data_IF_490411809376
#
_entry.id   IF_490411809376
#
_cell.length_a   1.000
_cell.length_b   1.000
_cell.length_c   1.000
_cell.angle_alpha   90.00
_cell.angle_beta   90.00
_cell.angle_gamma   90.00
#
_symmetry.space_group_name_H-M   'P 1'
#
loop_
_entity.id
_entity.type
_entity.pdbx_description
1 polymer ?
#
# COMPACT_ATOMS: atom_id res chain seq x y z
N UNK A 1 13.67 -34.30 4.00
CA UNK A 1 12.71 -33.53 3.49
C UNK A 1 13.07 -32.45 2.94
N UNK A 2 12.80 -32.02 1.24
CA UNK A 2 13.27 -30.61 1.15
C UNK A 2 12.76 -29.48 1.57
N UNK A 3 13.71 -28.66 2.66
CA UNK A 3 12.74 -27.55 3.13
C UNK A 3 12.08 -26.42 2.16
N UNK A 4 10.76 -26.52 2.18
CA UNK A 4 10.14 -25.16 1.37
C UNK A 4 10.88 -23.84 1.45
N UNK A 5 10.95 -23.55 0.16
CA UNK A 5 11.71 -21.55 -0.02
C UNK A 5 10.84 -20.71 0.72
N UNK A 6 11.35 -19.96 1.69
CA UNK A 6 10.59 -19.22 1.98
C UNK A 6 11.71 -17.58 2.50
N UNK A 7 10.92 -16.44 1.85
CA UNK A 7 9.78 -16.41 1.38
C UNK A 7 10.18 -17.42 -0.08
N UNK A 8 8.71 -17.60 -0.70
CA UNK A 8 8.49 -18.20 -2.32
C UNK A 8 8.04 -16.66 -3.19
N UNK A 9 9.46 -16.97 -3.94
CA UNK A 9 8.85 -15.67 -4.45
C UNK A 9 8.83 -15.97 -6.06
N UNK A 10 7.72 -14.88 -6.46
CA UNK A 10 6.68 -15.02 -7.59
C UNK A 10 6.97 -13.86 -8.26
N UNK A 11 6.17 -13.53 -9.92
CA UNK A 11 5.84 -12.67 -10.31
C UNK A 11 4.51 -12.04 -10.64
N UNK A 12 4.04 -10.94 -10.82
CA UNK A 12 3.13 -11.02 -11.05
C UNK A 12 2.37 -11.40 -12.20
N UNK A 13 0.60 -12.26 -12.33
CA UNK A 13 0.74 -12.70 -13.51
C UNK A 13 1.65 -14.53 -13.54
N UNK A 14 2.19 -15.06 -12.72
CA UNK A 14 2.64 -16.09 -12.66
C UNK A 14 1.24 -16.97 -11.76
N UNK A 15 1.99 -18.16 -11.44
CA UNK A 15 0.61 -19.13 -10.59
C UNK A 15 2.14 -19.89 -10.01
N UNK A 16 0.99 -20.77 -8.56
CA UNK A 16 1.61 -21.47 -8.12
C UNK A 16 0.24 -22.78 -7.87
N UNK A 17 1.03 -23.92 -7.81
CA UNK A 17 0.29 -24.99 -7.98
C UNK A 17 0.75 -25.77 -6.70
N UNK A 18 -0.37 -26.73 -6.03
CA UNK A 18 -0.36 -27.82 -4.82
C UNK A 18 0.47 -28.92 -5.78
N UNK A 19 0.17 -29.19 -7.06
CA UNK A 19 1.12 -30.37 -7.66
C UNK A 19 1.27 -30.67 -8.83
N UNK A 20 2.14 -29.56 -9.10
CA UNK A 20 3.59 -29.44 -10.50
C UNK A 20 4.23 -28.24 -9.99
N UNK A 21 5.49 -28.22 -11.27
CA UNK A 21 6.61 -27.09 -10.02
C UNK A 21 7.58 -27.63 -9.78
N UNK A 22 8.87 -26.88 -8.96
CA UNK A 22 9.44 -27.21 -8.22
C UNK A 22 9.10 -27.95 -6.88
N UNK A 23 9.52 -28.96 -6.62
CA UNK A 23 9.23 -29.12 -4.99
C UNK A 23 8.80 -28.25 -4.10
N UNK A 24 9.70 -27.45 -4.00
CA UNK A 24 10.50 -25.96 -3.20
C UNK A 24 9.79 -25.02 -3.16
N UNK A 25 8.74 -24.74 -4.27
CA UNK A 25 8.03 -23.90 -4.47
C UNK A 25 6.41 -24.25 -5.02
N UNK A 26 6.36 -25.58 -4.65
CA UNK A 26 4.96 -25.94 -4.46
C UNK A 26 4.09 -25.89 -2.97
N UNK A 27 2.49 -25.55 -3.50
CA UNK A 27 2.16 -24.95 -2.33
C UNK A 27 1.62 -26.89 -1.30
N UNK A 28 1.76 -26.54 -0.53
CA UNK A 28 0.94 -27.83 0.56
C UNK A 28 -0.94 -27.61 0.63
N UNK A 29 -1.68 -28.61 0.64
CA UNK A 29 -2.98 -28.57 0.47
C UNK A 29 -3.57 -27.95 1.77
N UNK A 30 -2.81 -27.44 2.84
CA UNK A 30 -3.14 -26.57 4.05
C UNK A 30 -3.08 -25.02 3.71
N UNK A 31 -2.24 -24.76 2.80
CA UNK A 31 -1.29 -23.29 2.34
C UNK A 31 -2.69 -23.35 0.94
N UNK A 32 -3.03 -24.20 0.17
CA UNK A 32 -3.99 -23.65 -0.64
C UNK A 32 -5.34 -23.66 -0.14
N UNK A 33 -5.69 -24.39 0.68
CA UNK A 33 -7.40 -24.29 1.24
C UNK A 33 -7.30 -23.23 2.07
N UNK A 34 -6.35 -22.48 2.64
CA UNK A 34 -6.20 -21.61 3.33
C UNK A 34 -6.51 -20.09 2.21
N UNK A 35 -5.23 -20.19 1.02
CA UNK A 35 -6.02 -19.22 -0.16
C UNK A 35 -7.24 -19.07 -0.38
N UNK A 36 -7.64 -20.63 -0.86
CA UNK A 36 -9.11 -20.74 -1.19
C UNK A 36 -9.75 -20.09 -0.60
N UNK A 37 -9.92 -20.47 1.44
CA UNK A 37 -11.03 -19.48 2.12
C UNK A 37 -10.82 -18.56 1.91
N UNK A 38 -9.82 -17.95 1.78
CA UNK A 38 -9.37 -16.02 1.36
C UNK A 38 -9.71 -15.85 0.52
N UNK A 39 -10.03 -16.00 -0.68
CA UNK A 39 -10.46 -15.90 -1.69
C UNK A 39 -11.70 -16.00 -1.22
N UNK A 40 -12.63 -16.71 -0.65
CA UNK A 40 -13.74 -16.75 -0.85
C UNK A 40 -14.98 -16.73 -1.59
N UNK A 41 -16.40 -16.22 -1.74
CA UNK A 41 -17.24 -16.18 -2.65
C UNK A 41 -17.13 -14.74 -3.14
N UNK A 42 -17.08 -14.07 -2.86
CA UNK A 42 -16.74 -12.75 -3.68
C UNK A 42 -15.54 -12.15 -4.24
N UNK A 43 -14.32 -13.28 -3.67
CA UNK A 43 -13.09 -13.12 -4.68
C UNK A 43 -12.56 -12.18 -3.82
N UNK A 44 -10.81 -12.29 -4.21
CA UNK A 44 -10.08 -10.95 -3.94
C UNK A 44 -8.99 -10.56 -4.65
N UNK A 45 -8.60 -9.34 -5.83
CA UNK A 45 -8.27 -8.88 -6.37
C UNK A 45 -6.27 -9.38 -6.97
N UNK A 46 -5.89 -9.95 -5.75
CA UNK A 46 -4.60 -10.34 -5.86
C UNK A 46 -4.49 -11.68 -6.44
N UNK A 47 -5.17 -12.15 -6.41
CA UNK A 47 -5.24 -13.54 -7.16
C UNK A 47 -6.60 -14.35 -7.68
N UNK A 48 -6.34 -14.97 -8.66
CA UNK A 48 -7.59 -15.58 -9.00
C UNK A 48 -7.31 -17.38 -8.92
N UNK A 49 -8.36 -18.40 -8.30
CA UNK A 49 -8.27 -19.62 -8.21
C UNK A 49 -8.10 -20.56 -9.82
N UNK A 50 -7.35 -21.23 -9.64
CA UNK A 50 -7.05 -22.35 -10.66
C UNK A 50 -7.04 -24.11 -10.53
N UNK A 51 -7.04 -24.64 -11.26
CA UNK A 51 -7.08 -26.09 -10.73
C UNK A 51 -5.88 -26.26 -10.10
N UNK A 52 -5.90 -26.65 -8.80
CA UNK A 52 -5.01 -26.98 -7.55
C UNK A 52 -4.21 -25.86 -7.23
N UNK A 53 -4.36 -24.80 -7.75
CA UNK A 53 -3.18 -23.55 -7.44
C UNK A 53 -4.31 -22.23 -7.56
N UNK A 54 -3.09 -21.15 -7.55
CA UNK A 54 -3.62 -19.48 -7.68
C UNK A 54 -2.37 -19.18 -8.77
N UNK A 55 -3.69 -18.20 -9.44
CA UNK A 55 -2.75 -17.45 -10.66
C UNK A 55 -2.78 -15.61 -9.74
N UNK A 56 -1.89 -15.20 -9.69
CA UNK A 56 -1.17 -13.71 -9.31
C UNK A 56 -1.56 -12.86 -10.67
N UNK A 57 -2.35 -11.34 -10.16
CA UNK A 57 -3.04 -10.18 -10.86
C UNK A 57 -2.13 -9.46 -11.39
N UNK A 58 -1.99 -8.55 -11.34
CA UNK A 58 -0.97 -7.12 -11.41
C UNK A 58 -0.90 -6.51 -9.91
N UNK A 59 -1.09 -7.00 -8.64
CA UNK A 59 -0.82 -6.62 -7.33
C UNK A 59 0.33 -7.13 -7.30
N UNK A 60 1.15 -6.81 -6.56
CA UNK A 60 2.72 -6.83 -5.96
C UNK A 60 2.65 -6.75 -4.26
N UNK A 61 3.54 -7.41 -3.63
CA UNK A 61 3.89 -7.32 -2.32
C UNK A 61 3.80 -8.81 -1.75
N UNK A 62 3.34 -9.06 -0.70
CA UNK A 62 3.47 -10.08 0.49
C UNK A 62 2.40 -10.64 0.71
N UNK A 63 2.23 -12.08 0.76
CA UNK A 63 0.36 -13.04 0.81
C UNK A 63 1.66 -14.03 1.73
N UNK A 64 0.96 -13.83 3.48
CA UNK A 64 1.69 -14.82 4.20
C UNK A 64 0.71 -15.59 4.31
N UNK A 65 0.52 -16.99 4.64
CA UNK A 65 -0.47 -17.53 4.68
C UNK A 65 0.50 -18.80 5.37
N UNK A 66 -0.16 -18.48 7.17
CA UNK A 66 0.82 -19.21 7.96
C UNK A 66 2.02 -18.68 8.30
N UNK A 67 3.20 -19.78 8.04
CA UNK A 67 4.19 -20.33 8.57
C UNK A 67 4.92 -20.05 6.97
N UNK A 68 4.37 -20.06 5.48
CA UNK A 68 4.31 -19.64 4.25
C UNK A 68 4.85 -18.11 4.11
N UNK A 69 5.49 -17.63 3.55
CA UNK A 69 5.66 -16.14 2.95
C UNK A 69 5.89 -15.90 1.85
N UNK A 70 4.70 -15.68 0.60
CA UNK A 70 4.54 -15.70 -0.51
C UNK A 70 4.87 -14.27 -1.44
N UNK A 71 6.22 -13.96 -1.63
CA UNK A 71 6.50 -12.05 -2.33
C UNK A 71 6.19 -12.49 -3.92
N UNK A 72 5.30 -11.59 -4.25
CA UNK A 72 4.70 -11.41 -5.09
C UNK A 72 5.62 -9.78 -6.04
N UNK A 73 6.67 -10.46 -6.93
CA UNK A 73 7.77 -8.93 -7.72
C UNK A 73 6.79 -8.96 -8.83
N UNK A 74 7.13 -7.52 -9.68
CA UNK A 74 6.62 -6.91 -10.54
C UNK A 74 7.66 -7.58 -11.91
N UNK A 75 6.86 -7.95 -12.93
CA UNK A 75 7.78 -8.61 -13.92
C UNK A 75 8.21 -7.07 -14.94
N UNK A 76 8.20 -5.60 -14.62
CA UNK A 76 8.93 -5.07 -15.33
C UNK A 76 10.06 -4.87 -15.25
N UNK A 77 10.66 -5.24 -14.09
CA UNK A 77 12.17 -5.46 -13.51
C UNK A 77 13.14 -7.12 -13.49
N UNK A 78 12.61 -8.20 -14.31
CA UNK A 78 13.50 -9.37 -14.01
C UNK A 78 14.77 -9.58 -14.13
N UNK A 79 15.51 -8.06 -14.24
CA UNK A 79 17.13 -8.57 -14.32
C UNK A 79 17.76 -7.56 -12.92
N UNK A 80 16.45 -6.89 -12.43
CA UNK A 80 17.05 -6.19 -11.11
C UNK A 80 17.11 -7.39 -9.92
N UNK A 81 18.42 -6.95 -8.90
CA UNK A 81 18.25 -7.23 -7.56
C UNK A 81 16.92 -7.41 -6.74
N UNK A 82 16.49 -8.51 -5.99
CA UNK A 82 15.57 -8.03 -5.43
C UNK A 82 15.47 -7.08 -4.37
N UNK A 83 16.75 -6.61 -3.81
CA UNK A 83 16.69 -5.54 -2.33
C UNK A 83 16.49 -4.01 -3.47
N UNK A 84 17.02 -3.76 -4.92
CA UNK A 84 16.76 -2.69 -5.11
C UNK A 84 14.95 -2.50 -5.67
N UNK A 85 14.46 -3.63 -5.87
CA UNK A 85 13.04 -3.52 -5.95
C UNK A 85 12.00 -3.32 -5.01
N UNK A 86 12.69 -4.05 -3.50
CA UNK A 86 12.07 -3.55 -2.28
C UNK A 86 12.36 -2.05 -1.73
N UNK A 87 13.30 -1.42 -2.62
CA UNK A 87 13.63 -0.19 -2.34
C UNK A 87 13.61 0.55 -2.89
N UNK A 88 12.71 0.30 -4.32
CA UNK A 88 12.00 0.72 -5.27
C UNK A 88 10.69 0.66 -4.92
N UNK A 89 9.93 -0.46 -4.80
CA UNK A 89 8.63 -0.19 -4.09
C UNK A 89 8.18 0.74 -2.97
N UNK A 90 9.29 0.53 -1.92
CA UNK A 90 9.20 1.52 -0.56
C UNK A 90 9.58 3.13 -1.39
N UNK A 91 9.86 3.34 -2.02
CA UNK A 91 10.25 4.00 -2.51
C UNK A 91 9.26 5.10 -3.49
N UNK A 92 8.46 4.47 -3.83
CA UNK A 92 7.35 5.09 -4.68
C UNK A 92 5.99 5.26 -4.66
N UNK A 93 6.01 4.08 -3.05
CA UNK A 93 5.07 4.34 -1.99
C UNK A 93 5.05 5.43 -1.31
N UNK A 94 6.30 5.91 -0.57
CA UNK A 94 6.46 7.03 0.04
C UNK A 94 5.86 8.53 -0.99
N UNK A 95 6.43 8.14 -2.42
CA UNK A 95 6.66 9.34 -3.38
C UNK A 95 5.11 9.74 -3.33
N UNK A 96 4.30 8.62 -3.10
CA UNK A 96 2.90 8.71 -3.50
C UNK A 96 1.93 9.19 -1.93
N UNK A 97 2.69 9.26 -1.42
CA UNK A 97 2.26 9.60 -0.01
C UNK A 97 1.00 8.82 1.11
N UNK A 98 1.00 7.17 0.41
CA UNK A 98 0.60 6.15 0.72
C UNK A 98 0.69 5.66 2.09
N UNK A 99 2.32 6.17 1.87
CA UNK A 99 3.16 6.08 3.04
C UNK A 99 3.58 7.28 3.45
N UNK A 100 3.48 7.53 4.76
CA UNK A 100 4.74 9.11 5.44
C UNK A 100 5.73 8.20 6.27
N UNK A 101 5.99 7.60 6.30
CA UNK A 101 7.07 6.96 6.88
C UNK A 101 8.58 7.39 5.54
N UNK A 102 9.21 8.67 7.01
CA UNK A 102 10.72 8.44 6.02
C UNK A 102 11.18 7.07 7.02
N UNK A 103 11.39 6.05 6.11
CA UNK A 103 12.20 5.31 5.87
C UNK A 103 13.72 5.38 5.82
N UNK A 104 14.31 4.85 6.94
CA UNK A 104 16.01 5.75 7.21
C UNK A 104 16.36 4.82 6.27
N UNK A 105 17.48 5.84 5.74
CA UNK A 105 18.60 5.63 5.01
C UNK A 105 18.84 4.41 4.42
N UNK A 106 19.34 3.71 3.38
CA UNK A 106 19.77 2.58 2.93
C UNK A 106 20.77 1.92 3.57
N UNK A 107 21.30 2.60 4.67
CA UNK A 107 22.90 2.46 5.45
C UNK A 107 21.86 1.02 6.44
N UNK A 108 20.90 1.58 7.36
CA UNK A 108 19.52 0.69 8.17
C UNK A 108 19.09 -0.39 7.61
N UNK A 109 18.83 -0.19 6.38
CA UNK A 109 18.17 -1.34 5.46
C UNK A 109 19.03 -2.90 5.14
N UNK A 110 20.41 -2.34 6.28
CA UNK A 110 21.16 -3.82 5.91
C UNK A 110 21.00 -4.83 6.63
N UNK A 111 19.98 -5.20 7.48
CA UNK A 111 19.48 -6.05 8.72
C UNK A 111 18.99 -6.90 7.15
N UNK A 112 19.27 -8.09 7.32
CA UNK A 112 18.89 -9.31 6.57
C UNK A 112 17.49 -9.54 6.32
N UNK A 113 16.61 -8.55 5.63
CA UNK A 113 15.27 -9.17 5.72
C UNK A 113 14.94 -10.03 4.33
N UNK A 114 13.87 -10.85 4.24
CA UNK A 114 14.53 -11.59 3.71
C UNK A 114 13.11 -11.73 2.44
N UNK A 115 12.32 -10.84 3.23
CA UNK A 115 11.16 -10.02 2.50
C UNK A 115 10.51 -8.54 3.04
N UNK A 116 9.93 -8.05 1.90
CA UNK A 116 9.40 -6.45 2.60
C UNK A 116 9.06 -6.87 3.38
N UNK A 117 8.05 -7.65 3.45
CA UNK A 117 7.42 -7.80 5.33
C UNK A 117 8.03 -7.92 6.30
N UNK A 118 9.58 -8.05 6.52
CA UNK A 118 10.49 -8.44 7.91
C UNK A 118 10.80 -6.55 8.03
N UNK A 119 11.07 -5.71 6.70
CA UNK A 119 11.14 -4.57 6.62
C UNK A 119 10.21 -3.52 7.46
N UNK A 120 9.20 -3.71 7.07
CA UNK A 120 7.84 -2.75 7.65
C UNK A 120 7.83 -3.77 8.97
N UNK A 121 7.85 -4.50 9.72
CA UNK A 121 8.09 -4.99 11.20
C UNK A 121 9.56 -4.66 11.96
N UNK A 122 10.43 -4.54 10.56
CA UNK A 122 11.63 -3.47 11.70
C UNK A 122 11.23 -2.29 11.83
N UNK A 123 10.50 -1.39 11.04
CA UNK A 123 10.42 0.16 10.63
C UNK A 123 9.32 0.08 11.58
N UNK A 124 8.64 -0.94 12.20
CA UNK A 124 7.72 -0.84 13.07
C UNK A 124 7.83 -0.94 14.60
N UNK A 125 9.04 -1.92 14.62
CA UNK A 125 9.86 -2.06 16.19
C UNK A 125 10.80 -0.62 16.48
N UNK A 126 11.04 -0.33 15.27
CA UNK A 126 12.13 1.03 15.55
C UNK A 126 11.11 2.09 15.88
N UNK A 127 10.38 2.28 15.83
CA UNK A 127 9.11 3.50 15.82
C UNK A 127 9.00 3.10 17.12
N UNK A 128 8.51 1.81 18.10
CA UNK A 128 8.11 1.74 19.00
C UNK A 128 9.28 2.02 19.93
N UNK A 129 10.37 1.85 19.76
CA UNK A 129 11.63 1.79 20.57
C UNK A 129 11.98 3.38 20.76
N UNK A 130 11.71 3.97 19.22
CA UNK A 130 11.69 5.41 19.82
C UNK A 130 10.53 5.88 20.74
N UNK A 131 9.26 5.87 20.65
CA UNK A 131 8.27 6.05 21.46
C UNK A 131 8.93 5.87 23.06
N UNK A 132 9.44 4.59 23.22
CA UNK A 132 9.77 4.24 24.71
C UNK A 132 10.90 4.89 25.07
N UNK A 133 11.78 5.14 24.40
CA UNK A 133 13.11 6.00 24.37
C UNK A 133 12.47 7.05 24.73
N UNK A 134 11.55 8.53 24.15
CA UNK A 134 11.41 9.06 24.33
C UNK A 134 10.18 9.50 25.67
N UNK A 135 9.58 7.99 26.72
CA UNK A 135 8.54 8.17 27.20
C UNK A 135 7.37 8.11 26.61
N UNK A 136 6.14 7.08 26.95
CA UNK A 136 4.89 7.16 26.64
C UNK A 136 3.93 8.34 26.92
N UNK A 137 3.33 9.01 25.83
CA UNK A 137 2.12 10.13 26.26
C UNK A 137 1.29 9.63 27.25
N UNK A 138 1.17 10.04 28.58
CA UNK A 138 0.09 9.71 29.79
C UNK A 138 -1.19 10.66 29.52
N UNK A 139 -2.25 10.07 29.75
CA UNK A 139 -3.54 10.69 29.74
C UNK A 139 -4.20 10.85 31.20
N UNK A 140 -5.12 12.19 31.48
CA UNK A 140 -6.12 11.89 32.71
C UNK A 140 -7.34 11.23 31.94
N UNK A 141 -7.58 10.58 32.89
CA UNK A 141 -8.80 9.66 32.90
C UNK A 141 -9.76 9.05 34.12
N UNK A 142 -10.86 9.86 34.06
CA UNK A 142 -12.14 9.49 35.08
C UNK A 142 -12.35 8.05 35.26
N UNK A 143 -12.32 7.34 36.74
CA UNK A 143 -12.45 5.99 36.85
C UNK A 143 -13.83 6.08 38.09
N UNK A 144 -14.90 5.67 37.46
CA UNK A 144 -15.96 5.10 38.90
C UNK A 144 -15.46 3.40 39.25
N UNK A 145 -15.33 3.71 40.73
CA UNK A 145 -15.50 2.52 41.48
C UNK A 145 -15.56 2.57 42.96
N UNK A 146 -16.61 1.46 42.90
CA UNK A 146 -16.67 0.96 44.67
C UNK A 146 -15.29 0.48 45.37
N UNK A 147 -14.99 1.48 46.29
CA UNK A 147 -13.65 0.78 46.63
C UNK A 147 -13.87 1.31 48.57
N UNK A 148 -12.84 0.82 48.84
CA UNK A 148 -13.15 0.73 50.53
C UNK A 148 -12.57 1.60 51.26
N UNK A 149 -11.64 2.78 50.30
CA UNK A 149 -11.07 3.79 50.80
C UNK A 149 -11.69 5.41 50.13
N UNK A 150 -12.06 6.24 50.72
CA UNK A 150 -12.77 7.60 50.14
C UNK A 150 -11.17 8.55 48.72
N UNK A 151 -11.15 8.04 47.81
CA UNK A 151 -10.08 8.77 47.06
C UNK A 151 -11.47 9.42 46.15
N UNK A 152 -11.01 10.57 45.45
CA UNK A 152 -11.58 11.87 44.83
C UNK A 152 -12.63 11.81 45.27
N UNK A 153 -13.92 11.90 44.42
CA UNK A 153 -15.19 12.77 45.03
C UNK A 153 -16.16 11.83 44.44
N UNK A 154 -16.93 11.62 45.82
CA UNK A 154 -18.30 10.75 45.94
C UNK A 154 -19.15 11.06 44.96
N UNK A 155 -19.45 9.57 44.41
CA UNK A 155 -20.86 9.88 43.36
C UNK A 155 -22.13 9.27 44.17
N UNK A 156 -22.53 10.52 44.85
CA UNK A 156 -23.93 10.14 45.97
C UNK A 156 -25.09 8.76 45.36
N UNK A 157 -25.04 9.26 44.18
CA UNK A 157 -26.69 8.44 43.80
C UNK A 157 -26.11 6.63 43.84
N UNK A 158 -24.91 6.35 43.19
CA UNK A 158 -24.69 5.22 43.15
C UNK A 158 -24.29 4.66 44.42
N UNK A 159 -23.42 5.02 45.23
CA UNK A 159 -23.28 5.53 46.21
C UNK A 159 -24.17 4.55 47.19
N UNK A 160 -24.90 5.73 47.41
CA UNK A 160 -26.04 5.41 47.65
C UNK A 160 -26.95 4.11 47.68
N UNK A 161 -27.07 3.59 46.04
CA UNK A 161 -27.63 2.71 45.56
C UNK A 161 -27.37 1.11 46.02
N UNK A 162 -25.58 1.19 45.68
CA UNK A 162 -24.75 -0.09 46.15
C UNK A 162 -24.15 -0.35 47.29
N UNK A 163 -24.21 1.06 48.01
CA UNK A 163 -23.50 1.04 49.81
C UNK A 163 -24.26 1.11 50.91
N UNK A 164 -26.05 0.77 50.86
CA UNK A 164 -26.43 1.28 52.04
C UNK A 164 -26.64 0.91 52.81
N UNK A 165 -25.95 -0.84 52.77
CA UNK A 165 -25.73 -1.71 54.02
C UNK A 165 -24.66 -2.32 53.86
N UNK A 166 -23.60 -1.75 52.93
CA UNK A 166 -22.15 -1.85 53.14
C UNK A 166 -21.30 -0.66 52.99
N UNK A 167 -21.59 -0.04 54.30
CA UNK A 167 -20.59 0.76 54.97
C UNK A 167 -19.42 0.77 54.72
N UNK A 168 -18.66 -0.14 54.75
CA UNK A 168 -16.57 -0.29 54.32
C UNK A 168 -16.70 0.25 52.89
N UNK A 169 -17.72 0.34 52.30
CA UNK A 169 -17.00 1.05 50.76
C UNK A 169 -17.83 2.21 50.36
N UNK A 170 -16.83 3.23 49.78
CA UNK A 170 -17.37 4.48 49.44
C UNK A 170 -17.00 4.80 47.38
N UNK A 171 -18.29 4.67 46.95
CA UNK A 171 -18.87 4.88 45.42
C UNK A 171 -18.16 5.90 44.83
N UNK A 172 -16.63 5.90 44.25
CA UNK A 172 -15.86 7.36 44.10
C UNK A 172 -15.85 7.27 42.91
N UNK A 173 -15.91 8.70 41.97
CA UNK A 173 -15.23 9.25 40.68
C UNK A 173 -13.58 9.44 41.18
N UNK A 174 -12.47 8.71 40.91
CA UNK A 174 -11.50 9.67 40.93
C UNK A 174 -11.00 9.66 39.36
N UNK A 175 -9.43 10.58 39.44
CA UNK A 175 -9.01 10.58 38.35
C UNK A 175 -7.35 9.85 38.22
N UNK A 176 -6.95 8.94 37.37
CA UNK A 176 -5.64 8.45 36.95
C UNK A 176 -4.98 9.27 35.73
N UNK A 177 -3.57 8.97 36.02
CA UNK A 177 -2.65 10.00 35.45
C UNK A 177 -2.08 8.70 34.57
N UNK A 178 -2.26 8.09 33.52
CA UNK A 178 -1.82 6.89 32.88
C UNK A 178 -1.48 6.98 31.35
N UNK A 179 -1.07 6.11 31.22
CA UNK A 179 -0.58 5.32 29.50
C UNK A 179 -1.63 4.44 29.08
N UNK A 180 -3.00 4.59 29.84
CA UNK A 180 -4.04 3.25 29.14
C UNK A 180 -4.88 4.47 27.76
N UNK A 181 -4.18 4.37 26.74
CA UNK A 181 -5.79 5.16 25.94
C UNK A 181 -4.94 4.18 24.20
N UNK A 182 -6.21 4.26 23.84
CA UNK A 182 -6.66 3.99 22.60
C UNK A 182 -5.27 4.24 21.54
N UNK A 183 -4.23 4.76 21.81
CA UNK A 183 -3.29 4.60 20.71
C UNK A 183 -2.06 3.65 21.10
N UNK A 184 -1.84 3.70 22.49
CA UNK A 184 -1.29 2.58 23.04
C UNK A 184 -1.86 0.98 23.02
N UNK A 185 -3.62 0.73 22.86
CA UNK A 185 -4.00 -0.26 22.75
C UNK A 185 -3.84 -0.89 21.42
N UNK A 186 -3.48 0.25 20.43
CA UNK A 186 -3.27 -0.39 18.87
C UNK A 186 -1.90 -0.56 18.98
N UNK A 187 -0.90 -0.14 19.33
CA UNK A 187 0.39 -0.21 19.23
C UNK A 187 0.89 -1.88 19.83
N UNK A 188 0.17 -1.95 21.22
CA UNK A 188 0.33 -3.24 21.87
C UNK A 188 -0.17 -4.08 20.57
N UNK A 189 -1.29 -4.04 20.48
CA UNK A 189 -2.05 -5.53 19.75
C UNK A 189 -1.16 -5.43 18.71
N UNK A 190 -0.84 -4.58 17.81
CA UNK A 190 0.56 -4.89 16.76
C UNK A 190 1.65 -5.37 16.86
N UNK A 191 2.17 -5.29 18.31
CA UNK A 191 3.46 -6.01 18.57
C UNK A 191 2.99 -7.30 19.16
N UNK A 192 2.23 -7.74 19.54
CA UNK A 192 1.36 -9.31 20.03
C UNK A 192 0.94 -9.70 18.54
N UNK A 193 0.36 -8.62 17.18
CA UNK A 193 0.25 -9.58 15.94
C UNK A 193 1.95 -10.10 15.32
N UNK A 194 2.80 -9.19 15.65
CA UNK A 194 4.16 -9.49 15.15
C UNK A 194 4.75 -10.87 15.69
N UNK A 195 4.38 -10.80 17.25
CA UNK A 195 4.71 -12.01 18.01
C UNK A 195 4.16 -13.12 17.18
N UNK A 196 2.97 -13.19 17.05
CA UNK A 196 2.07 -14.49 16.39
C UNK A 196 2.91 -14.98 14.67
N UNK A 197 2.96 -13.95 13.90
CA UNK A 197 3.50 -14.05 12.33
C UNK A 197 4.63 -13.96 11.98
N UNK A 198 5.48 -13.00 12.69
CA UNK A 198 7.06 -13.16 12.64
C UNK A 198 7.43 -14.62 12.57
N UNK A 199 8.32 -14.92 11.06
CA UNK A 199 9.00 -16.04 10.91
C UNK A 199 10.68 -15.68 10.72
N UNK A 200 11.10 -14.12 11.08
CA UNK A 200 12.34 -13.99 10.67
C UNK A 200 12.93 -14.14 12.43
N UNK A 201 13.95 -15.09 12.27
CA UNK A 201 14.48 -15.47 13.58
C UNK A 201 15.48 -14.02 14.31
N UNK A 202 15.84 -13.16 13.42
CA UNK A 202 16.25 -11.58 13.70
C UNK A 202 15.39 -10.82 14.66
N UNK A 203 14.05 -10.71 14.38
CA UNK A 203 13.46 -10.00 14.93
C UNK A 203 12.76 -10.29 15.93
N UNK A 204 12.53 -11.83 16.19
CA UNK A 204 12.22 -12.48 17.92
C UNK A 204 12.32 -11.65 18.90
N UNK A 205 13.97 -11.61 18.88
CA UNK A 205 14.55 -10.96 19.97
C UNK A 205 14.09 -9.61 20.39
N UNK A 206 13.84 -8.68 19.32
CA UNK A 206 13.35 -7.58 19.29
C UNK A 206 12.13 -7.51 20.10
N UNK A 207 11.16 -8.17 18.88
CA UNK A 207 9.65 -8.38 19.51
C UNK A 207 9.79 -8.76 21.07
N UNK A 208 10.40 -9.84 21.57
CA UNK A 208 10.05 -9.66 23.13
C UNK A 208 10.60 -8.68 24.01
N UNK A 209 11.49 -8.27 23.27
CA UNK A 209 11.90 -6.93 24.56
C UNK A 209 11.31 -6.12 24.20
N UNK A 210 10.74 -5.37 23.77
CA UNK A 210 9.61 -4.43 23.29
C UNK A 210 8.16 -5.15 24.24
N UNK A 211 7.88 -5.77 23.76
CA UNK A 211 6.45 -6.36 24.69
C UNK A 211 7.33 -6.64 26.25
N UNK A 212 8.02 -6.71 26.54
CA UNK A 212 8.11 -6.87 28.02
C UNK A 212 8.85 -5.68 28.48
N UNK A 213 9.09 -4.54 27.55
CA UNK A 213 8.82 -3.26 28.25
C UNK A 213 7.96 -1.99 28.25
N UNK A 214 7.11 -2.24 26.83
CA UNK A 214 5.92 -1.91 26.86
C UNK A 214 4.83 -2.15 27.70
N UNK A 215 3.93 -1.38 28.17
CA UNK A 215 3.26 -1.53 29.41
C UNK A 215 1.45 -2.27 28.92
N UNK A 216 1.19 -3.40 29.30
CA UNK A 216 0.30 -4.14 28.99
C UNK A 216 -1.00 -3.16 28.65
N UNK A 217 -1.54 -3.37 27.54
CA UNK A 217 -2.93 -2.92 26.98
C UNK A 217 -3.81 -4.32 26.90
N UNK A 218 -5.45 -3.21 27.37
CA UNK A 218 -6.31 -4.14 27.19
C UNK A 218 -6.50 -4.55 25.54
N UNK A 219 -7.57 -5.80 25.22
CA UNK A 219 -7.53 -5.54 23.91
C UNK A 219 -8.43 -4.77 22.59
N UNK A 220 -8.22 -4.65 21.92
CA UNK A 220 -9.41 -3.37 21.31
C UNK A 220 -9.77 -4.42 19.85
N UNK A 221 -11.03 -4.11 19.24
CA UNK A 221 -11.44 -3.86 18.12
C UNK A 221 -11.12 -3.35 17.34
N UNK A 222 -9.65 -3.50 16.17
CA UNK A 222 -9.70 -2.44 15.28
C UNK A 222 -10.15 -2.88 13.99
N UNK A 223 -10.47 -1.69 13.56
CA UNK A 223 -11.45 -0.82 11.83
C UNK A 223 -11.10 -0.07 11.38
N UNK A 224 -11.21 0.21 10.33
CA UNK A 224 -10.69 1.54 10.05
C UNK A 224 -11.52 2.79 10.14
N UNK A 225 -12.55 2.85 10.99
CA UNK A 225 -12.93 3.49 11.21
C UNK A 225 -12.12 4.06 13.20
N UNK A 226 -11.71 3.09 13.85
CA UNK A 226 -10.92 3.17 14.85
C UNK A 226 -9.51 4.35 14.48
N UNK A 227 -9.36 3.48 13.39
CA UNK A 227 -8.24 5.04 13.05
C UNK A 227 -8.14 6.46 12.72
N UNK A 228 -9.46 6.37 12.00
CA UNK A 228 -10.48 8.04 11.53
C UNK A 228 -10.59 8.52 12.81
N UNK A 229 -11.11 8.12 13.85
CA UNK A 229 -11.04 8.84 14.95
C UNK A 229 -9.74 9.51 15.81
N UNK A 230 -8.66 8.86 15.33
CA UNK A 230 -7.80 9.39 16.09
C UNK A 230 -7.42 10.31 15.51
N UNK A 231 -7.26 11.45 16.14
CA UNK A 231 -6.51 13.07 15.98
C UNK A 231 -5.68 13.05 16.85
N UNK A 232 -4.26 13.24 15.78
CA UNK A 232 -2.90 14.17 16.83
C UNK A 232 -2.54 15.13 16.96
N UNK A 233 -2.04 15.02 17.95
CA UNK A 233 -1.87 16.51 18.32
C UNK A 233 -0.13 16.50 18.79
N UNK A 234 0.28 18.21 18.79
CA UNK A 234 1.43 18.05 19.07
C UNK A 234 2.54 17.47 20.35
N UNK A 235 1.89 16.68 21.09
CA UNK A 235 2.13 15.75 22.18
C UNK A 235 2.39 14.32 21.08
N UNK A 236 1.15 13.36 20.45
CA UNK A 236 1.40 12.57 19.91
C UNK A 236 1.68 12.56 18.68
N UNK A 237 2.11 13.60 18.17
CA UNK A 237 2.31 13.75 16.33
C UNK A 237 3.98 12.78 16.40
N UNK A 238 4.49 11.81 17.44
CA UNK A 238 5.57 10.80 17.13
C UNK A 238 4.79 9.64 16.75
N UNK A 239 3.61 9.41 17.16
CA UNK A 239 3.19 8.03 17.57
C UNK A 239 2.58 8.18 15.68
N UNK A 240 2.42 9.33 14.70
CA UNK A 240 1.78 9.27 13.58
C UNK A 240 2.32 7.68 12.50
N UNK A 241 3.79 7.70 12.60
CA UNK A 241 4.70 6.76 11.50
C UNK A 241 4.21 5.19 12.17
N UNK A 242 4.11 4.94 13.58
CA UNK A 242 4.09 3.28 14.25
C UNK A 242 2.47 3.47 13.90
N UNK A 243 1.58 4.16 14.19
CA UNK A 243 -0.42 3.74 13.46
C UNK A 243 -0.03 3.76 12.30
N UNK A 244 0.46 4.31 11.31
CA UNK A 244 0.89 3.76 10.11
C UNK A 244 0.68 3.07 9.46
N UNK A 245 1.75 2.51 10.36
CA UNK A 245 1.97 0.79 9.79
C UNK A 245 1.28 0.07 10.91
N UNK A 246 0.81 -0.08 11.59
CA UNK A 246 0.10 -0.51 12.64
C UNK A 246 -1.12 -0.54 11.55
N UNK A 247 -1.67 0.40 11.30
CA UNK A 247 -3.22 0.46 10.28
C UNK A 247 -2.99 -0.53 8.94
N UNK A 248 -1.67 -0.54 8.44
CA UNK A 248 -1.68 -1.16 7.50
C UNK A 248 -1.58 -2.99 7.83
N UNK A 249 -0.85 -3.03 9.01
CA UNK A 249 -0.92 -4.69 9.58
C UNK A 249 -2.12 -5.32 10.17
N UNK A 250 -2.73 -4.13 10.50
CA UNK A 250 -4.08 -5.00 11.50
C UNK A 250 -5.30 -4.74 10.22
N UNK A 251 -5.63 -4.22 9.52
CA UNK A 251 -6.78 -4.06 8.50
C UNK A 251 -6.68 -5.07 7.55
N UNK A 252 -5.24 -5.33 7.50
CA UNK A 252 -4.49 -6.63 5.98
C UNK A 252 -4.51 -7.99 6.88
N UNK A 253 -4.44 -8.01 8.26
CA UNK A 253 -5.05 -9.63 8.90
C UNK A 253 -5.94 -9.77 9.04
N UNK A 254 -5.66 -11.26 8.25
CA UNK A 254 -6.95 -12.05 8.36
C UNK A 254 -6.83 -13.49 9.12
N UNK A 255 -7.09 -13.46 10.72
CA UNK A 255 -7.13 -14.25 11.56
C UNK A 255 -8.01 -15.63 10.95
N UNK A 256 -7.40 -16.62 11.22
CA UNK A 256 -8.15 -18.55 11.24
C UNK A 256 -8.72 -18.65 10.01
N UNK A 257 -8.63 -18.10 8.57
CA UNK A 257 -9.18 -18.06 7.56
C UNK A 257 -9.83 -19.57 7.21
N UNK A 258 -9.39 -20.75 7.58
CA UNK A 258 -9.76 -22.11 7.42
C UNK A 258 -9.57 -22.54 8.59
N UNK A 259 -10.86 -24.05 8.49
CA UNK A 259 -10.59 -24.83 9.71
C UNK A 259 -9.28 -25.39 10.53
N UNK A 260 -8.03 -24.66 9.81
CA UNK A 260 -6.76 -24.66 11.11
C UNK A 260 -6.55 -23.58 11.20
N UNK A 261 -4.89 -23.64 11.96
CA UNK A 261 -4.84 -22.10 12.12
C UNK A 261 -3.82 -21.22 11.62
N UNK A 262 -4.63 -21.34 10.31
CA UNK A 262 -3.76 -20.29 9.37
C UNK A 262 -4.21 -19.76 8.98
N UNK A 263 -3.90 -18.36 9.59
CA UNK A 263 -3.93 -17.06 9.50
C UNK A 263 -3.28 -16.37 8.04
N UNK A 264 -4.07 -15.26 7.43
CA UNK A 264 -3.40 -14.63 5.75
C UNK A 264 -3.23 -13.67 6.33
N UNK A 265 -1.95 -12.98 5.95
CA UNK A 265 -1.60 -11.42 6.13
C UNK A 265 -1.70 -11.10 4.73
N UNK A 266 -1.91 -10.29 3.92
CA UNK A 266 -1.82 -9.51 2.14
C UNK A 266 -1.42 -8.30 2.73
N UNK A 267 -0.36 -7.74 2.17
CA UNK A 267 0.11 -6.68 2.32
C UNK A 267 0.59 -6.45 0.41
N UNK A 268 -0.48 -6.24 -0.17
CA UNK A 268 -0.28 -5.87 -1.72
C UNK A 268 -0.72 -5.05 -2.08
N UNK A 269 -0.30 -4.46 -3.27
CA UNK A 269 -0.33 -3.01 -4.01
C UNK A 269 -0.93 -2.93 -5.52
N UNK A 270 -1.46 -2.65 -5.85
CA UNK A 270 -1.88 -2.51 -7.02
C UNK A 270 -0.83 -1.74 -7.95
N UNK A 271 0.20 -2.26 -8.92
CA UNK A 271 1.05 -1.78 -9.61
C UNK A 271 0.86 -0.86 -10.46
N UNK A 272 -0.42 -0.54 -11.21
CA UNK A 272 -1.45 0.32 -12.18
C UNK A 272 -1.59 1.08 -11.50
N UNK A 273 -2.53 1.19 -10.32
CA UNK A 273 -2.45 2.29 -10.01
C UNK A 273 -1.25 2.98 -9.15
N UNK A 274 -0.41 2.72 -8.55
CA UNK A 274 0.63 3.32 -8.11
C UNK A 274 1.43 3.28 -8.89
N UNK A 275 1.70 3.11 -10.33
CA UNK A 275 2.65 3.54 -11.27
C UNK A 275 1.59 5.07 -12.00
N UNK A 276 0.45 5.06 -12.10
CA UNK A 276 0.10 6.36 -12.68
C UNK A 276 0.00 7.50 -11.52
N UNK A 277 -0.04 7.43 -10.17
CA UNK A 277 0.31 8.10 -9.24
C UNK A 277 1.57 8.44 -8.91
N UNK A 278 2.57 7.21 -9.03
CA UNK A 278 3.75 8.00 -9.13
C UNK A 278 4.47 8.63 -10.04
N UNK A 279 4.23 8.57 -11.24
CA UNK A 279 4.09 9.57 -12.70
C UNK A 279 3.41 10.80 -12.57
N UNK A 280 2.28 10.99 -12.19
CA UNK A 280 1.62 12.02 -11.39
C UNK A 280 2.60 12.82 -10.34
N UNK A 281 2.58 12.34 -9.43
CA UNK A 281 3.44 13.26 -8.51
C UNK A 281 4.86 13.47 -8.87
N UNK A 282 5.40 12.85 -9.79
CA UNK A 282 6.91 13.21 -10.22
C UNK A 282 7.10 14.44 -11.47
N UNK A 283 5.31 14.40 -12.20
CA UNK A 283 5.37 15.64 -12.84
C UNK A 283 5.07 16.77 -12.44
N UNK A 284 4.37 16.47 -10.88
CA UNK A 284 3.68 17.74 -10.29
C UNK A 284 4.81 18.61 -9.35
N UNK A 285 6.21 17.70 -9.18
CA UNK A 285 7.05 17.84 -8.57
C UNK A 285 7.85 18.48 -9.17
N UNK A 286 8.19 18.01 -10.89
CA UNK A 286 9.23 18.16 -11.15
C UNK A 286 8.71 19.82 -12.51
N UNK A 287 7.79 19.81 -12.38
CA UNK A 287 7.05 21.46 -12.80
C UNK A 287 7.02 21.96 -11.67
N UNK A 288 6.47 22.29 -10.73
CA UNK A 288 7.02 23.39 -9.23
C UNK A 288 8.32 23.59 -9.26
N UNK A 289 9.07 22.90 -9.50
CA UNK A 289 11.36 22.71 -9.25
C UNK A 289 11.61 23.58 -10.35
N UNK A 290 10.95 23.48 -11.70
CA UNK A 290 11.09 24.19 -12.44
C UNK A 290 10.54 26.09 -12.52
N UNK A 291 9.58 26.25 -12.05
CA UNK A 291 8.86 27.56 -12.27
C UNK A 291 8.04 27.32 -13.31
N UNK A 292 7.36 26.57 -14.02
CA UNK A 292 7.09 26.55 -14.93
C UNK A 292 5.49 26.61 -15.00
N UNK A 293 4.22 27.42 -15.62
CA UNK A 293 2.72 27.88 -15.31
C UNK A 293 2.57 26.29 -16.14
N UNK A 294 2.05 25.50 -15.56
CA UNK A 294 1.31 24.23 -15.54
C UNK A 294 -0.19 24.10 -15.00
N UNK A 295 -1.49 23.24 -15.94
CA UNK A 295 -2.41 23.03 -14.99
C UNK A 295 -2.36 20.99 -14.92
N UNK A 296 -1.99 20.68 -13.72
CA UNK A 296 -1.95 19.06 -13.56
C UNK A 296 -3.10 18.61 -13.11
N UNK A 297 -3.86 17.68 -13.92
CA UNK A 297 -5.28 16.92 -13.38
C UNK A 297 -4.87 15.46 -13.57
N UNK A 298 -5.12 14.84 -12.17
CA UNK A 298 -5.88 13.21 -11.99
C UNK A 298 -7.20 13.33 -12.42
N UNK A 299 -8.00 12.59 -12.54
CA UNK A 299 -9.28 11.82 -12.46
C UNK A 299 -10.00 12.52 -13.20
N UNK A 300 -9.78 13.34 -14.41
CA UNK A 300 -10.37 14.29 -15.14
C UNK A 300 -11.59 12.69 -15.59
N UNK A 301 -12.85 13.27 -16.10
CA UNK A 301 -13.96 12.53 -16.89
C UNK A 301 -13.91 13.51 -17.71
N UNK A 302 -14.62 12.83 -18.71
CA UNK A 302 -15.86 13.28 -20.16
C UNK A 302 -16.84 12.07 -20.12
N UNK A 303 -18.14 12.17 -20.83
CA UNK A 303 -18.99 11.59 -21.14
C UNK A 303 -18.75 10.74 -22.07
N UNK A 304 -19.24 9.48 -22.59
CA UNK A 304 -18.28 9.12 -23.54
C UNK A 304 -19.60 8.27 -24.47
N UNK A 305 -20.45 7.52 -23.52
CA UNK A 305 -21.44 6.77 -24.00
C UNK A 305 -22.83 6.80 -23.22
N UNK A 306 -23.97 6.76 -23.89
CA UNK A 306 -24.94 6.78 -22.93
C UNK A 306 -26.16 5.88 -23.76
N UNK A 307 -26.56 4.81 -22.84
CA UNK A 307 -27.56 4.04 -23.37
C UNK A 307 -29.08 4.48 -23.24
N UNK A 308 -29.74 4.05 -24.27
CA UNK A 308 -31.40 4.15 -24.22
C UNK A 308 -31.78 4.25 -22.63
N UNK A 309 -31.55 2.98 -21.27
CA UNK A 309 -31.41 3.10 -20.51
C UNK A 309 -30.69 2.75 -19.48
N UNK A 310 -30.38 3.33 -18.46
CA UNK A 310 -29.12 3.49 -17.55
C UNK A 310 -28.16 4.81 -17.41
N UNK A 311 -26.98 4.18 -16.87
CA UNK A 311 -25.99 5.45 -16.63
C UNK A 311 -25.38 5.65 -17.91
N UNK A 312 -24.59 6.88 -17.90
CA UNK A 312 -24.37 7.44 -18.66
C UNK A 312 -22.34 6.67 -18.60
N UNK A 313 -21.86 6.49 -19.74
CA UNK A 313 -20.06 5.91 -19.36
C UNK A 313 -19.22 6.99 -19.94
N UNK A 314 -18.01 6.99 -18.99
CA UNK A 314 -17.11 7.72 -19.21
C UNK A 314 -15.69 6.77 -19.36
N UNK A 315 -15.43 8.09 -19.90
CA UNK A 315 -13.30 7.98 -20.42
C UNK A 315 -13.18 8.56 -19.14
N UNK A 316 -11.98 8.65 -19.02
CA UNK A 316 -10.98 8.71 -17.65
C UNK A 316 -9.79 8.38 -18.60
N UNK A 317 -8.60 9.36 -18.56
CA UNK A 317 -7.43 9.30 -18.78
C UNK A 317 -6.58 9.69 -17.55
N UNK A 318 -5.51 9.07 -17.42
CA UNK A 318 -4.90 8.83 -16.09
C UNK A 318 -4.32 10.29 -16.11
N UNK A 319 -3.73 10.95 -16.95
CA UNK A 319 -3.14 12.83 -16.60
C UNK A 319 -3.43 13.31 -17.65
N UNK A 320 -3.57 14.55 -17.28
CA UNK A 320 -4.17 15.77 -18.76
C UNK A 320 -3.42 16.78 -17.90
N UNK A 321 -1.99 17.18 -18.83
CA UNK A 321 -1.75 18.44 -18.73
C UNK A 321 -2.61 19.60 -19.47
N UNK A 322 -2.28 20.79 -18.81
CA UNK A 322 -2.75 21.54 -19.54
C UNK A 322 -4.65 21.73 -20.14
N UNK A 323 -5.34 21.28 -19.01
CA UNK A 323 -6.88 20.86 -19.72
C UNK A 323 -7.42 21.87 -19.84
N UNK A 324 -8.04 21.81 -21.20
CA UNK A 324 -9.01 22.95 -21.64
C UNK A 324 -8.15 24.07 -22.53
N UNK A 325 -6.86 23.72 -22.72
CA UNK A 325 -5.84 24.78 -23.53
C UNK A 325 -5.24 24.61 -24.97
N UNK A 326 -4.90 25.27 -25.62
CA UNK A 326 -4.57 24.61 -26.84
C UNK A 326 -3.44 23.77 -27.02
N UNK A 327 -2.39 24.10 -25.72
CA UNK A 327 -1.72 23.35 -25.66
C UNK A 327 -1.67 21.56 -24.72
N UNK A 328 -2.73 21.31 -24.62
CA UNK A 328 -3.82 20.03 -23.94
C UNK A 328 -2.92 18.86 -23.93
N UNK A 329 -2.38 18.35 -23.41
CA UNK A 329 -1.52 16.91 -23.30
C UNK A 329 -2.10 15.88 -22.98
N UNK A 330 -2.45 14.80 -22.77
CA UNK A 330 -3.14 13.52 -22.23
C UNK A 330 -1.96 11.95 -22.35
N UNK A 331 -2.20 12.08 -20.94
CA UNK A 331 -1.25 11.00 -20.63
C UNK A 331 -1.74 9.16 -20.22
N UNK A 332 -1.21 8.65 -20.84
CA UNK A 332 -2.14 7.09 -20.31
C UNK A 332 -0.86 6.26 -19.92
N UNK A 333 -0.89 5.69 -18.12
CA UNK A 333 0.29 5.37 -18.19
C UNK A 333 -0.39 3.48 -18.08
N UNK A 334 0.89 2.68 -18.33
CA UNK A 334 0.25 1.11 -18.39
C UNK A 334 1.81 0.53 -17.71
N UNK A 335 1.57 -0.19 -16.36
CA UNK A 335 2.58 -0.83 -15.93
C UNK A 335 2.72 -2.47 -16.46
N UNK A 336 3.33 -2.78 -17.59
CA UNK A 336 3.57 -3.56 -18.73
C UNK A 336 5.04 -2.91 -19.06
N UNK A 337 5.40 -4.13 -19.72
CA UNK A 337 6.93 -4.02 -20.30
C UNK A 337 6.81 -4.35 -21.63
N UNK A 338 6.70 -3.59 -22.95
CA UNK A 338 6.11 -3.46 -24.24
C UNK A 338 7.53 -4.83 -25.01
N UNK A 339 8.90 -5.18 -24.68
CA UNK A 339 9.76 -5.86 -25.12
C UNK A 339 9.96 -5.93 -26.59
N UNK A 340 9.66 -4.53 -26.91
CA UNK A 340 10.04 -4.25 -28.25
C UNK A 340 8.43 -4.18 -29.43
N UNK A 341 7.46 -4.55 -28.98
CA UNK A 341 6.22 -5.01 -29.23
C UNK A 341 5.46 -3.33 -29.36
N UNK A 342 4.51 -3.24 -30.28
CA UNK A 342 3.40 -2.20 -30.45
C UNK A 342 2.22 -2.52 -28.98
N UNK A 343 2.10 -1.11 -29.08
CA UNK A 343 1.50 -0.93 -27.90
C UNK A 343 -0.03 -2.21 -28.60
N UNK A 344 -1.25 -2.46 -27.60
CA UNK A 344 -2.62 -3.13 -27.60
C UNK A 344 -3.58 -1.97 -29.00
N UNK A 345 -3.67 -3.35 -29.47
CA UNK A 345 -5.34 -2.03 -30.55
C UNK A 345 -5.89 -1.43 -29.53
N UNK A 346 -6.62 -1.94 -28.29
CA UNK A 346 -7.27 -1.14 -27.02
C UNK A 346 -6.48 0.35 -26.76
N UNK A 347 -5.47 0.03 -26.27
CA UNK A 347 -5.02 1.21 -25.92
C UNK A 347 -4.68 2.41 -27.01
N UNK A 348 -3.91 2.09 -28.07
CA UNK A 348 -4.09 2.55 -29.41
C UNK A 348 -5.39 3.27 -29.28
N UNK A 349 -6.75 2.37 -29.50
CA UNK A 349 -8.11 3.07 -29.58
C UNK A 349 -8.60 3.87 -27.98
N UNK A 350 -8.18 3.92 -27.15
CA UNK A 350 -8.44 4.56 -25.77
C UNK A 350 -7.40 5.86 -26.26
N UNK A 351 -6.46 6.04 -26.84
CA UNK A 351 -5.92 7.32 -27.03
C UNK A 351 -5.95 7.60 -28.11
N UNK A 352 -6.77 7.59 -29.23
CA UNK A 352 -7.42 8.10 -30.35
C UNK A 352 -8.69 9.09 -29.73
N UNK A 353 -9.09 8.10 -28.87
CA UNK A 353 -10.51 8.48 -28.38
C UNK A 353 -10.44 10.22 -27.16
N UNK A 354 -9.25 10.13 -26.96
CA UNK A 354 -8.65 10.89 -25.73
C UNK A 354 -8.16 11.93 -26.32
N UNK A 355 -7.42 11.72 -27.61
CA UNK A 355 -7.23 12.98 -28.47
C UNK A 355 -8.32 13.45 -28.42
N UNK A 356 -9.28 12.75 -29.62
CA UNK A 356 -10.35 14.18 -29.91
C UNK A 356 -11.52 14.31 -28.91
N UNK A 357 -11.37 13.89 -27.76
CA UNK A 357 -12.79 14.70 -26.31
C UNK A 357 -11.54 15.66 -25.84
N UNK A 358 -10.89 15.75 -25.57
CA UNK A 358 -10.01 16.35 -24.82
C UNK A 358 -9.07 17.55 -25.60
N UNK A 359 -9.34 17.60 -26.98
CA UNK A 359 -8.76 17.87 -27.87
C UNK A 359 -7.46 18.64 -27.76
N UNK A 360 -6.52 17.32 -27.29
CA UNK A 360 -4.86 17.32 -27.08
C UNK A 360 -4.50 17.86 -28.28
N UNK A 361 -3.08 18.35 -28.16
CA UNK A 361 -2.44 18.39 -28.68
C UNK A 361 -1.49 17.63 -29.02
N UNK A 362 -1.23 16.75 -27.99
CA UNK A 362 -0.89 15.33 -28.24
C UNK A 362 -1.30 14.12 -27.33
N UNK A 363 -1.00 13.20 -27.45
CA UNK A 363 -1.30 11.98 -26.69
C UNK A 363 -0.35 10.46 -26.54
N UNK A 364 -0.16 10.53 -25.47
CA UNK A 364 1.07 9.29 -25.48
C UNK A 364 0.65 7.93 -24.44
N UNK A 365 0.86 6.47 -24.43
CA UNK A 365 1.24 5.95 -23.41
C UNK A 365 2.41 5.95 -22.63
N UNK A 366 2.72 5.81 -21.77
CA UNK A 366 3.82 6.10 -20.57
C UNK A 366 3.96 4.70 -19.71
N UNK A 367 4.62 4.25 -20.33
CA UNK A 367 5.59 2.50 -19.88
C UNK A 367 6.78 2.60 -19.03
N UNK A 368 7.01 1.81 -17.98
CA UNK A 368 8.34 1.28 -17.24
C UNK A 368 9.18 0.59 -18.66
N UNK A 369 10.35 1.04 -18.56
CA UNK A 369 11.36 -0.07 -19.26
C UNK A 369 12.56 0.26 -19.85
N UNK A 370 13.28 -0.50 -20.11
CA UNK A 370 14.63 -0.63 -20.12
C UNK A 370 15.28 0.06 -21.02
N UNK A 371 14.67 1.26 -21.93
CA UNK A 371 14.96 2.37 -23.43
C UNK A 371 14.77 3.51 -22.71
N UNK A 372 15.58 4.59 -22.45
CA UNK A 372 14.86 5.89 -22.29
C UNK A 372 14.77 6.38 -23.53
N UNK A 373 13.21 7.44 -23.74
CA UNK A 373 12.96 8.18 -24.85
C UNK A 373 11.39 7.38 -25.10
N UNK A 374 11.17 8.42 -26.26
CA UNK A 374 9.96 8.41 -27.07
C UNK A 374 9.91 8.09 -28.54
N UNK A 375 8.25 7.33 -28.59
CA UNK A 375 8.65 6.87 -30.01
C UNK A 375 7.11 7.63 -31.00
N UNK A 376 7.51 8.23 -32.37
CA UNK A 376 6.29 8.94 -32.57
C UNK A 376 5.31 7.67 -33.37
N UNK A 377 3.81 8.14 -33.47
CA UNK A 377 3.17 6.79 -34.74
C UNK A 377 2.19 7.46 -34.93
N UNK A 378 1.69 7.76 -36.26
CA UNK A 378 0.65 8.10 -36.45
C UNK A 378 -0.82 7.73 -36.83
N UNK A 379 -1.91 7.96 -36.71
CA UNK A 379 -2.97 7.05 -36.97
C UNK A 379 -3.34 7.21 -38.56
N UNK A 380 -3.52 6.04 -38.82
CA UNK A 380 -3.96 5.93 -40.58
C UNK A 380 -5.50 6.50 -40.73
N UNK A 381 -5.66 6.70 -41.96
CA UNK A 381 -7.46 7.48 -42.04
C UNK A 381 -7.75 6.27 -42.74
N UNK A 382 -9.32 5.66 -42.18
CA UNK A 382 -10.07 5.15 -42.63
C UNK A 382 -10.20 4.58 -44.03
N UNK A 383 -10.52 6.02 -44.98
CA UNK A 383 -10.78 5.80 -46.79
C UNK A 383 -9.36 5.23 -47.42
N UNK A 384 -8.63 5.73 -46.80
CA UNK A 384 -7.22 5.53 -47.94
C UNK A 384 -5.84 5.48 -47.07
N UNK A 385 -5.55 4.61 -45.99
CA UNK A 385 -4.80 4.17 -45.05
C UNK A 385 -3.44 5.35 -44.97
N UNK A 386 -3.95 6.63 -45.60
CA UNK A 386 -2.74 7.79 -45.77
C UNK A 386 -3.25 8.31 -44.33
N UNK A 387 -1.47 9.04 -43.48
CA UNK A 387 -1.39 9.42 -42.63
C UNK A 387 -2.27 10.74 -41.84
N UNK A 388 -2.95 10.28 -40.72
CA UNK A 388 -3.50 12.06 -39.93
C UNK A 388 -2.35 12.41 -39.35
N UNK A 389 -2.94 13.67 -39.14
CA UNK A 389 -1.55 14.04 -38.71
C UNK A 389 -2.24 14.14 -37.29
N UNK A 390 -3.29 13.16 -36.67
CA UNK A 390 -3.09 12.81 -34.94
C UNK A 390 -2.07 12.05 -35.18
N UNK A 391 -0.70 12.19 -33.81
CA UNK A 391 0.19 11.53 -33.33
C UNK A 391 -0.16 10.98 -31.68
N UNK A 392 0.33 9.69 -31.91
CA UNK A 392 0.15 8.99 -30.62
C UNK A 392 1.73 8.77 -30.29
N UNK A 393 1.92 8.78 -29.08
CA UNK A 393 3.79 8.82 -28.83
C UNK A 393 4.05 7.23 -28.05
N UNK A 394 4.36 6.55 -27.40
CA UNK A 394 4.95 5.68 -26.59
C UNK A 394 6.28 6.49 -25.70
N UNK A 395 6.04 6.40 -24.67
CA UNK A 395 6.97 6.96 -23.69
C UNK A 395 7.30 5.78 -22.86
N UNK A 396 8.91 5.51 -22.79
CA UNK A 396 9.33 4.33 -22.28
C UNK A 396 10.33 5.08 -21.11
N UNK A 397 10.03 4.84 -19.82
CA UNK A 397 10.90 5.39 -18.44
C UNK A 397 11.69 4.25 -17.99
N UNK A 398 13.02 4.13 -18.05
CA UNK A 398 13.90 3.62 -17.07
C UNK A 398 13.44 3.66 -15.56
N UNK A 399 13.61 2.80 -14.79
CA UNK A 399 14.19 2.86 -13.42
C UNK A 399 15.41 3.32 -13.23
N UNK A 400 15.52 3.91 -12.15
CA UNK A 400 16.54 4.87 -11.45
C UNK A 400 16.89 4.26 -10.55
N UNK A 401 18.45 4.53 -10.16
CA UNK A 401 19.17 3.50 -9.22
C UNK A 401 18.51 4.82 -7.54
N UNK A 402 18.01 5.81 -7.72
CA UNK A 402 16.90 6.39 -6.83
C UNK A 402 15.72 7.12 -7.26
N UNK A 403 15.08 7.22 -6.03
CA UNK A 403 13.27 7.70 -6.38
C UNK A 403 13.82 9.26 -6.80
N UNK A 404 14.61 10.18 -6.38
CA UNK A 404 14.38 11.35 -6.56
C UNK A 404 15.19 11.21 -7.83
N UNK A 405 16.16 10.92 -8.30
CA UNK A 405 16.60 10.48 -10.02
C UNK A 405 15.65 10.21 -10.77
N UNK A 406 14.76 9.40 -10.64
CA UNK A 406 13.52 8.61 -10.98
C UNK A 406 12.58 9.95 -11.66
N UNK A 407 11.87 10.83 -10.44
CA UNK A 407 11.36 11.44 -10.52
C UNK A 407 11.45 12.50 -11.65
N UNK A 408 13.21 12.77 -11.70
CA UNK A 408 13.53 13.96 -12.49
C UNK A 408 13.69 13.39 -13.97
N UNK A 409 14.10 12.15 -14.22
CA UNK A 409 13.82 11.35 -15.37
C UNK A 409 12.83 11.84 -15.87
N UNK A 410 11.72 10.71 -15.47
CA UNK A 410 10.14 11.01 -15.58
C UNK A 410 9.73 12.65 -16.17
N UNK A 411 9.74 13.56 -15.31
CA UNK A 411 9.59 14.86 -15.65
C UNK A 411 10.59 15.23 -16.84
N UNK A 412 11.81 15.15 -17.59
CA UNK A 412 12.69 15.22 -18.25
C UNK A 412 12.28 14.75 -19.56
N UNK A 413 11.97 13.42 -19.52
CA UNK A 413 11.67 12.96 -20.64
C UNK A 413 9.98 13.34 -21.26
N UNK A 414 9.38 13.59 -20.16
CA UNK A 414 7.41 13.86 -20.95
C UNK A 414 7.53 15.77 -20.81
N UNK A 415 8.80 16.04 -20.36
CA UNK A 415 8.97 17.79 -20.89
C UNK A 415 9.49 17.62 -22.04
N UNK A 416 10.49 17.25 -22.17
CA UNK A 416 11.21 17.09 -23.82
C UNK A 416 9.85 16.28 -24.88
N UNK A 417 9.06 15.60 -24.88
CA UNK A 417 8.25 15.20 -25.01
C UNK A 417 7.08 16.03 -25.31
N UNK A 418 6.25 17.28 -24.38
CA UNK A 418 5.62 18.10 -24.56
C UNK A 418 6.02 19.40 -25.77
N UNK A 419 7.38 19.47 -26.09
CA UNK A 419 7.54 20.00 -27.05
C UNK A 419 7.71 21.92 -26.29
N UNK A 420 7.78 21.82 -25.13
CA UNK A 420 8.33 23.07 -24.64
C UNK A 420 9.07 23.37 -24.72
#
# INVERSE_FOLDING_TARGET
>A
MLEQENPLRVFEHSSLWAHKGEPKKRLTDNQLHALQAFHGEEGVPYYTLIHKGVRFTEYVGVLQVGNLTIEVLPKADKNDSVTQWHGMLIGMLKAVGLFNIQAPTSSDLSLRSNSILDLYFALYLQEIEYLLHRGLVKKYRKIESNATALKGSIQFAQHIQKNLVHQERFYVRHTTYDVQHQLHQILYKTLLLLKQINTNTALNSKIGSLLLNFPEQQDLKVSEVTFEKITLNRKTESYSKALEIARMLLLNYHPDVSKGQNHVLALMFDMNMLWERFVYVSLRKGFCKANLSYTLHDQVHKYFWKPAHGSRSKIKPDIVINKDQPDCLVLDTKWKNLNGYNPSPDDLRQLYVYHQYYHAKRVALVYPGGEKGFKNGKYLCSSRGIETDIECSIITLPVEDSIDAWQKSIFAEIHAWSGY
#
